data_IF_718585151560
#
_entry.id   IF_718585151560
#
_cell.length_a   1.000
_cell.length_b   1.000
_cell.length_c   1.000
_cell.angle_alpha   90.00
_cell.angle_beta   90.00
_cell.angle_gamma   90.00
#
_symmetry.space_group_name_H-M   'P 1'
#
loop_
_entity.id
_entity.type
_entity.pdbx_description
1 polymer ?
#
# COMPACT_ATOMS: atom_id res chain seq x y z
N UNK A 1 -10.88 -21.53 -2.64
CA UNK A 1 -9.66 -21.61 -2.35
C UNK A 1 -9.35 -22.28 -0.80
N UNK A 2 -7.86 -22.35 -0.95
CA UNK A 2 -7.15 -22.48 -0.07
C UNK A 2 -6.34 -21.47 0.67
N UNK A 3 -6.66 -21.46 1.87
CA UNK A 3 -6.22 -20.18 2.87
C UNK A 3 -4.78 -19.86 2.27
N UNK A 4 -3.89 -20.78 1.82
CA UNK A 4 -2.50 -20.58 1.91
C UNK A 4 -2.28 -20.48 0.26
N UNK A 5 -3.58 -20.88 -0.72
CA UNK A 5 -3.18 -20.04 -1.97
C UNK A 5 -3.42 -18.39 -2.34
N UNK A 6 -4.50 -18.00 -1.48
CA UNK A 6 -4.83 -16.53 -1.26
C UNK A 6 -3.75 -16.01 -0.87
N UNK A 7 -2.93 -16.06 0.29
CA UNK A 7 -2.01 -15.49 0.70
C UNK A 7 -0.56 -15.52 -0.31
N UNK A 8 -0.23 -16.66 -1.16
CA UNK A 8 0.65 -16.58 -2.22
C UNK A 8 0.07 -15.65 -2.95
N UNK A 9 -0.94 -15.26 -3.63
CA UNK A 9 -1.61 -14.82 -5.08
C UNK A 9 -1.57 -13.09 -4.02
N UNK A 10 -1.55 -12.85 -3.01
CA UNK A 10 -0.94 -11.47 -2.34
C UNK A 10 -0.12 -10.89 -2.14
N UNK A 11 0.97 -12.15 -1.52
CA UNK A 11 2.12 -11.86 -1.58
C UNK A 11 2.86 -11.72 -3.28
N UNK A 12 2.34 -12.68 -3.83
CA UNK A 12 2.93 -12.30 -5.46
C UNK A 12 2.45 -11.23 -6.21
N UNK A 13 1.57 -10.34 -5.55
CA UNK A 13 1.07 -9.10 -6.27
C UNK A 13 1.91 -8.20 -5.59
N UNK A 14 2.33 -8.16 -4.66
CA UNK A 14 3.35 -6.85 -4.38
C UNK A 14 4.46 -7.57 -4.90
N UNK A 15 5.17 -8.65 -4.95
CA UNK A 15 6.39 -8.92 -5.16
C UNK A 15 6.83 -8.92 -6.93
N UNK A 16 5.62 -8.32 -7.05
CA UNK A 16 5.69 -7.68 -8.81
C UNK A 16 6.40 -6.44 -8.96
N UNK A 17 6.24 -5.80 -7.40
CA UNK A 17 6.90 -4.27 -7.58
C UNK A 17 8.66 -4.45 -7.35
N UNK A 18 8.90 -3.39 -7.92
CA UNK A 18 10.49 -3.39 -7.77
C UNK A 18 10.99 -2.89 -6.28
N UNK A 19 11.83 -3.58 -5.77
CA UNK A 19 12.06 -2.91 -4.18
C UNK A 19 11.25 -4.02 -2.90
N UNK A 20 10.33 -4.32 -3.37
CA UNK A 20 9.86 -5.98 -2.85
C UNK A 20 9.99 -6.67 -2.31
N UNK A 21 11.02 -7.20 -1.69
CA UNK A 21 11.30 -8.64 -1.33
C UNK A 21 10.33 -9.49 -1.08
N UNK A 22 10.91 -10.89 -0.94
CA UNK A 22 10.14 -11.81 -0.60
C UNK A 22 10.01 -12.11 0.86
N UNK A 23 11.29 -11.75 2.07
CA UNK A 23 10.92 -11.58 2.87
C UNK A 23 10.39 -10.46 3.48
N UNK A 24 10.54 -9.03 2.38
CA UNK A 24 9.31 -7.78 3.11
C UNK A 24 7.72 -8.71 3.02
N UNK A 25 7.35 -9.80 2.76
CA UNK A 25 6.14 -10.22 2.75
C UNK A 25 6.14 -11.45 3.81
N UNK A 26 6.99 -11.54 4.19
CA UNK A 26 6.87 -12.78 5.26
C UNK A 26 5.82 -13.00 5.98
N UNK A 27 5.62 -11.42 6.65
CA UNK A 27 5.05 -11.38 7.72
C UNK A 27 3.35 -11.95 7.42
N UNK A 28 2.81 -12.02 6.67
CA UNK A 28 1.36 -12.31 5.69
C UNK A 28 1.09 -13.50 6.28
N UNK A 29 2.22 -14.71 7.02
CA UNK A 29 1.44 -15.95 7.53
C UNK A 29 1.75 -15.61 8.68
N UNK A 30 2.49 -14.78 9.53
CA UNK A 30 2.43 -14.62 11.08
C UNK A 30 1.27 -14.53 12.43
N UNK A 31 0.28 -14.44 11.11
CA UNK A 31 -1.43 -14.00 11.74
C UNK A 31 -1.73 -12.95 12.41
N UNK A 32 -1.19 -11.98 12.17
CA UNK A 32 -1.42 -10.58 12.08
C UNK A 32 -2.45 -9.99 11.92
N UNK A 33 -3.24 -9.10 11.99
CA UNK A 33 -4.38 -8.53 11.72
C UNK A 33 -3.78 -7.50 10.16
N UNK A 34 -4.51 -7.72 9.38
CA UNK A 34 -3.97 -7.16 8.03
C UNK A 34 -5.34 -6.40 7.07
N UNK A 35 -5.07 -5.32 6.83
CA UNK A 35 -5.70 -4.51 5.84
C UNK A 35 -5.44 -4.12 4.22
N UNK A 36 -6.20 -4.42 3.38
CA UNK A 36 -5.51 -4.16 1.64
C UNK A 36 -6.24 -2.82 1.57
N UNK A 37 -5.85 -1.78 1.00
CA UNK A 37 -6.39 -0.99 0.50
C UNK A 37 -6.21 0.00 -0.70
N UNK A 38 -6.67 0.43 -1.09
CA UNK A 38 -6.08 1.06 -2.52
C UNK A 38 -6.50 2.22 -2.70
N UNK A 39 -5.27 3.38 -3.13
CA UNK A 39 -5.49 5.05 -3.07
C UNK A 39 -5.20 5.28 -5.01
N UNK A 40 -5.90 6.20 -5.32
CA UNK A 40 -6.10 6.60 -6.57
C UNK A 40 -5.21 8.13 -6.25
N UNK A 41 -4.14 8.69 -7.12
CA UNK A 41 -4.39 10.13 -7.63
C UNK A 41 -5.22 10.78 -8.54
N UNK A 42 -5.67 11.92 -9.01
CA UNK A 42 -6.52 12.52 -9.78
C UNK A 42 -5.66 13.76 -10.07
N UNK A 43 -5.64 13.98 -11.32
CA UNK A 43 -4.40 15.26 -11.62
C UNK A 43 -6.18 15.87 -12.15
N UNK A 44 -6.77 16.79 -11.78
CA UNK A 44 -7.40 17.88 -12.27
C UNK A 44 -7.13 19.12 -12.06
N UNK A 45 -7.32 19.69 -13.46
CA UNK A 45 -6.55 21.24 -13.71
C UNK A 45 -4.86 21.03 -13.53
N UNK A 46 -4.54 22.08 -12.52
CA UNK A 46 -2.93 22.81 -12.07
C UNK A 46 -2.19 21.67 -11.24
N UNK A 47 -3.01 21.10 -10.24
CA UNK A 47 -2.19 19.70 -9.08
C UNK A 47 -1.44 18.69 -9.85
N UNK A 48 -0.42 18.39 -9.53
CA UNK A 48 0.65 17.52 -9.51
C UNK A 48 -0.23 16.67 -9.07
N UNK A 49 -0.06 15.16 -9.74
CA UNK A 49 0.13 13.95 -8.96
C UNK A 49 0.31 13.78 -7.29
N UNK A 50 1.73 14.16 -7.37
CA UNK A 50 1.94 14.01 -6.02
C UNK A 50 1.83 15.20 -4.91
N UNK A 51 1.40 16.54 -5.84
CA UNK A 51 0.55 17.06 -4.68
C UNK A 51 -0.58 16.65 -4.34
N UNK A 52 -1.69 16.01 -5.45
CA UNK A 52 -2.85 15.28 -4.82
C UNK A 52 -2.39 14.37 -4.18
N UNK A 53 -1.32 13.60 -3.96
CA UNK A 53 -1.31 12.29 -2.91
C UNK A 53 -0.73 13.08 -1.71
N UNK A 54 -0.10 14.39 -1.83
CA UNK A 54 0.01 15.09 -0.23
C UNK A 54 -1.55 15.79 0.05
N UNK A 55 -2.07 15.95 -0.51
CA UNK A 55 -3.60 16.58 -0.20
C UNK A 55 -4.57 15.33 0.68
N UNK A 56 -4.20 14.24 0.14
CA UNK A 56 -4.85 12.79 0.49
C UNK A 56 -4.82 12.46 1.59
N UNK A 57 -3.18 12.04 1.85
CA UNK A 57 -2.74 11.68 2.93
C UNK A 57 -2.83 12.64 3.98
N UNK A 58 -2.83 14.02 4.06
CA UNK A 58 -3.43 14.93 4.46
C UNK A 58 -4.62 14.85 5.48
N UNK A 59 -5.44 14.42 4.62
CA UNK A 59 -7.30 13.79 4.79
C UNK A 59 -7.03 13.02 5.71
N UNK A 60 -6.51 12.24 5.22
CA UNK A 60 -6.07 10.13 5.86
C UNK A 60 -5.67 10.57 7.72
N UNK A 61 -4.37 11.37 7.72
CA UNK A 61 -4.22 11.81 9.05
C UNK A 61 -4.74 12.75 9.63
N UNK A 62 -5.91 13.30 9.02
CA UNK A 62 -6.61 14.03 10.12
C UNK A 62 -7.77 13.64 10.61
N UNK A 63 -8.30 12.43 10.17
CA UNK A 63 -9.24 11.00 10.76
C UNK A 63 -8.65 10.40 11.64
N UNK A 64 -8.97 10.45 12.94
CA UNK A 64 -8.57 9.66 14.34
C UNK A 64 -8.94 8.47 13.79
N UNK A 65 -9.57 7.55 12.96
CA UNK A 65 -10.34 6.80 12.65
C UNK A 65 -9.92 5.85 11.82
N UNK A 66 -8.79 6.80 10.85
CA UNK A 66 -8.00 6.09 9.75
C UNK A 66 -8.10 4.74 10.01
N UNK A 67 -8.00 3.65 8.87
CA UNK A 67 -7.09 2.78 8.55
C UNK A 67 -5.75 1.72 9.20
N UNK A 68 -5.28 4.02 8.62
CA UNK A 68 -3.93 3.77 9.01
C UNK A 68 -3.22 3.84 10.58
N UNK A 69 -4.29 3.95 11.10
CA UNK A 69 -3.95 4.48 13.01
C UNK A 69 -3.13 3.54 13.23
N UNK A 70 -1.64 3.52 13.88
CA UNK A 70 -1.18 2.58 14.26
C UNK A 70 -0.43 1.65 13.47
N UNK A 71 -0.15 1.37 12.64
CA UNK A 71 0.45 0.59 11.96
C UNK A 71 1.53 -0.24 11.96
N UNK A 72 1.89 -1.78 12.18
CA UNK A 72 3.46 -2.07 12.40
C UNK A 72 4.07 -1.99 11.24
N UNK A 73 3.42 -2.03 9.70
CA UNK A 73 4.07 -2.31 8.47
C UNK A 73 3.25 -1.98 7.57
N UNK A 74 3.62 -0.67 6.46
CA UNK A 74 2.81 -0.88 5.83
C UNK A 74 3.77 -0.91 4.17
N UNK A 75 3.26 -1.76 3.26
CA UNK A 75 3.75 -2.66 2.23
C UNK A 75 2.69 -1.57 0.98
N UNK A 76 3.54 -0.74 0.34
CA UNK A 76 3.07 0.26 -0.85
C UNK A 76 3.50 -0.13 -2.08
N UNK A 77 2.42 -0.39 -2.68
CA UNK A 77 3.07 -1.26 -4.03
C UNK A 77 2.56 0.33 -4.85
N UNK A 78 3.24 1.18 -6.12
CA UNK A 78 2.76 1.89 -6.81
C UNK A 78 3.47 2.03 -8.15
N UNK A 79 1.63 1.92 -8.83
CA UNK A 79 1.52 1.32 -10.22
C UNK A 79 1.65 2.21 -11.21
N UNK A 80 2.63 3.01 -12.15
CA UNK A 80 3.08 4.16 -13.10
C UNK A 80 3.31 3.72 -14.07
N UNK A 81 2.41 4.32 -14.63
CA UNK A 81 2.81 4.35 -16.23
C UNK A 81 3.78 4.25 -17.05
N UNK A 82 4.50 3.80 -18.11
CA UNK A 82 6.00 3.41 -18.41
C UNK A 82 5.90 4.65 -19.80
N UNK A 83 4.94 5.74 -19.77
CA UNK A 83 4.53 6.93 -20.61
C UNK A 83 5.33 7.95 -19.36
N UNK A 84 4.75 8.00 -18.15
CA UNK A 84 4.49 9.16 -17.09
C UNK A 84 5.61 8.70 -16.04
N UNK A 85 7.02 8.11 -16.04
CA UNK A 85 7.89 7.25 -15.06
C UNK A 85 7.93 8.26 -13.93
N UNK A 86 7.97 8.33 -12.91
CA UNK A 86 8.20 8.74 -11.58
C UNK A 86 9.76 9.19 -11.99
N UNK A 87 9.78 10.67 -11.83
CA UNK A 87 11.44 10.99 -11.37
C UNK A 87 11.76 10.41 -10.15
N UNK A 88 13.22 10.96 -9.66
CA UNK A 88 13.73 10.49 -8.23
C UNK A 88 13.19 11.60 -7.68
N UNK A 89 12.71 12.74 -7.47
CA UNK A 89 11.92 13.62 -6.60
C UNK A 89 11.00 13.19 -6.46
N UNK A 90 10.08 12.89 -7.29
CA UNK A 90 8.85 12.33 -7.02
C UNK A 90 8.63 11.31 -6.30
N UNK A 91 9.84 10.02 -6.25
CA UNK A 91 9.44 9.21 -5.92
C UNK A 91 10.21 8.92 -4.18
N UNK A 92 11.11 10.04 -4.15
CA UNK A 92 11.34 10.47 -2.56
C UNK A 92 9.91 11.03 -2.00
N UNK A 93 9.38 12.04 -2.54
CA UNK A 93 8.37 12.71 -1.97
C UNK A 93 7.20 11.69 -1.92
N UNK A 94 6.88 10.65 -2.45
CA UNK A 94 6.03 9.66 -1.89
C UNK A 94 6.41 9.04 -1.50
N UNK A 95 7.59 8.57 -0.98
CA UNK A 95 8.14 8.00 -0.22
C UNK A 95 7.87 8.37 1.32
N UNK A 96 8.20 9.68 1.21
CA UNK A 96 8.24 10.85 2.56
C UNK A 96 6.81 10.79 3.39
N UNK A 97 5.37 11.23 2.54
CA UNK A 97 4.29 10.77 2.49
C UNK A 97 3.84 9.54 3.24
N UNK A 98 3.91 8.41 2.47
CA UNK A 98 3.92 6.75 3.29
C UNK A 98 4.40 6.86 4.50
N UNK A 99 5.77 7.39 4.55
CA UNK A 99 6.69 7.57 6.14
C UNK A 99 6.08 8.45 6.84
N UNK A 100 5.18 9.19 6.29
CA UNK A 100 4.47 9.99 7.40
C UNK A 100 3.09 8.68 7.95
N UNK A 101 2.12 8.56 7.56
CA UNK A 101 1.75 7.42 7.67
C UNK A 101 1.76 6.07 8.33
N UNK A 102 3.31 5.94 7.79
CA UNK A 102 3.76 4.12 8.75
C UNK A 102 3.77 4.62 10.08
N UNK A 103 4.29 6.15 10.30
CA UNK A 103 4.62 6.45 11.95
C UNK A 103 6.19 5.84 12.32
N UNK A 104 5.46 5.35 13.30
CA UNK A 104 6.93 4.07 13.96
C UNK A 104 7.00 3.15 13.28
N UNK A 105 5.92 2.82 12.37
CA UNK A 105 5.68 1.92 11.43
C UNK A 105 6.86 1.20 10.57
N UNK A 106 7.40 0.04 9.91
CA UNK A 106 8.35 0.04 8.97
C UNK A 106 7.31 0.15 7.22
N UNK A 107 8.00 1.25 6.60
CA UNK A 107 7.52 1.27 5.37
C UNK A 107 8.54 0.63 4.41
N UNK A 108 7.62 -0.25 3.66
CA UNK A 108 7.94 -1.13 2.09
C UNK A 108 7.70 -0.36 0.90
N UNK A 109 8.52 -0.05 0.12
CA UNK A 109 7.62 1.16 -1.00
C UNK A 109 8.50 0.27 -2.04
N UNK A 110 7.95 -0.11 -2.81
CA UNK A 110 7.65 -0.65 -4.45
C UNK A 110 7.39 -0.13 -5.33
N UNK A 111 7.91 -0.19 -7.05
CA UNK A 111 7.46 0.27 -7.94
C UNK A 111 7.07 -0.42 -9.06
N UNK A 112 5.81 -0.15 -9.99
CA UNK A 112 5.79 -1.20 -11.04
C UNK A 112 5.64 -0.36 -12.11
N UNK A 113 6.05 -0.38 -13.24
CA UNK A 113 5.41 0.40 -14.39
C UNK A 113 4.60 -0.52 -15.33
N UNK A 114 3.50 0.64 -15.78
CA UNK A 114 2.84 -0.57 -16.81
C UNK A 114 2.29 0.28 -17.98
N UNK A 115 1.84 -0.79 -18.58
CA UNK A 115 1.86 -0.22 -20.12
C UNK A 115 0.51 0.70 -20.20
N UNK A 116 0.04 2.03 -20.32
CA UNK A 116 -0.80 2.97 -19.98
C UNK A 116 -0.59 4.50 -20.05
N UNK A 117 -1.62 5.64 -20.74
CA UNK A 117 -0.99 6.51 -20.86
C UNK A 117 -1.58 7.90 -20.03
N UNK A 118 -1.71 7.17 -18.58
CA UNK A 118 -2.33 7.63 -17.19
C UNK A 118 -1.27 8.17 -16.75
N UNK A 119 -1.65 9.31 -16.39
CA UNK A 119 -0.92 10.25 -15.39
C UNK A 119 -0.90 9.68 -14.21
N UNK A 120 -1.84 9.56 -13.57
CA UNK A 120 -2.44 9.31 -12.32
C UNK A 120 -1.34 8.02 -11.77
N UNK A 121 -1.58 7.84 -10.84
CA UNK A 121 -0.93 7.10 -9.60
C UNK A 121 -1.53 6.21 -8.97
N UNK A 122 -1.39 4.77 -9.28
CA UNK A 122 -2.21 3.70 -8.47
C UNK A 122 -1.39 2.87 -7.16
N UNK A 123 -2.46 2.84 -5.73
CA UNK A 123 -1.18 2.85 -4.87
C UNK A 123 -2.11 1.50 -4.71
N UNK A 124 -1.33 0.34 -4.11
CA UNK A 124 -1.99 -0.89 -3.79
C UNK A 124 -1.25 -1.10 -2.37
N UNK A 125 -1.92 -0.88 -0.96
CA UNK A 125 -1.59 -0.75 0.38
C UNK A 125 -2.21 -2.14 1.02
N UNK A 126 -1.05 -2.62 1.81
CA UNK A 126 -1.06 -3.25 2.92
C UNK A 126 -0.73 -3.36 4.04
N UNK A 127 -1.76 -2.90 4.69
CA UNK A 127 -1.69 -2.82 6.54
C UNK A 127 -1.60 -3.46 7.44
N UNK A 128 -0.40 -3.85 8.04
CA UNK A 128 -0.12 -4.61 8.99
C UNK A 128 -0.43 -4.13 10.91
N UNK A 129 -1.32 -4.48 11.24
CA UNK A 129 -1.44 -4.17 12.31
C UNK A 129 -1.06 -4.98 13.22
N UNK A 130 -0.30 -4.43 14.92
CA UNK A 130 -0.03 -5.00 16.03
C UNK A 130 -0.96 -6.33 16.68
N UNK A 131 -2.36 -6.13 16.00
CA UNK A 131 -2.94 -6.98 16.98
C UNK A 131 -2.95 -8.28 15.93
N UNK A 132 -2.70 -9.33 16.81
CA UNK A 132 -2.74 -10.59 16.45
C UNK A 132 -4.26 -11.02 15.73
N UNK A 133 -4.68 -11.90 14.99
CA UNK A 133 -5.95 -12.34 14.32
C UNK A 133 -5.69 -14.03 15.40
N UNK A 134 -7.40 -13.93 15.82
CA UNK A 134 -7.80 -15.21 16.40
C UNK A 134 -8.28 -15.97 15.45
N UNK A 135 -7.64 -17.40 15.46
CA UNK A 135 -8.41 -18.15 15.02
C UNK A 135 -9.34 -18.84 14.30
N UNK A 136 -10.16 -18.33 14.76
CA UNK A 136 -11.77 -19.07 14.87
C UNK A 136 -12.48 -17.03 13.39
N UNK A 137 -11.24 -16.30 13.63
CA UNK A 137 -11.60 -14.89 12.58
C UNK A 137 -11.07 -14.93 11.40
N UNK A 138 -10.32 -15.73 11.02
CA UNK A 138 -9.48 -15.73 9.87
C UNK A 138 -10.59 -15.26 8.84
N UNK A 139 -11.74 -15.60 8.26
CA UNK A 139 -12.44 -15.34 7.49
C UNK A 139 -12.83 -13.45 7.70
N UNK A 140 -13.12 -13.08 8.84
CA UNK A 140 -13.08 -11.74 8.74
C UNK A 140 -11.74 -10.64 8.24
N UNK A 141 -10.15 -11.41 8.85
CA UNK A 141 -8.98 -10.93 8.31
C UNK A 141 -9.06 -10.99 6.81
N UNK A 142 -9.36 -12.18 6.18
CA UNK A 142 -9.58 -12.42 5.00
C UNK A 142 -10.63 -11.69 3.94
N UNK A 143 -11.58 -11.37 4.64
CA UNK A 143 -12.92 -10.02 4.30
C UNK A 143 -12.20 -8.37 3.48
N UNK A 144 -11.04 -8.71 4.79
CA UNK A 144 -10.46 -7.31 4.90
C UNK A 144 -9.13 -7.15 3.75
N UNK A 145 -8.87 -9.04 3.29
CA UNK A 145 -7.57 -8.94 2.48
C UNK A 145 -8.33 -8.39 1.36
N UNK A 146 -9.61 -9.17 0.94
CA UNK A 146 -10.31 -9.30 -0.59
C UNK A 146 -11.11 -8.65 -0.77
N UNK A 147 -12.11 -7.79 0.17
CA UNK A 147 -13.28 -7.40 -0.11
C UNK A 147 -12.93 -5.73 -0.69
#
# INVERSE_FOLDING_TARGET
LDYREKYEGLRDKFMCGKDITFHDMDFIYDGFSMLLTHMETHTYGESSRVDYLKKLIKYIEMDSDNEFLNPQKLVVLCKVSSLHPLSLKEEEDIKSEFQMLAGKGKLVFGTREVSSDVVDLHFTILIQKYEKRQPQTYSDGYRHLFS
#
